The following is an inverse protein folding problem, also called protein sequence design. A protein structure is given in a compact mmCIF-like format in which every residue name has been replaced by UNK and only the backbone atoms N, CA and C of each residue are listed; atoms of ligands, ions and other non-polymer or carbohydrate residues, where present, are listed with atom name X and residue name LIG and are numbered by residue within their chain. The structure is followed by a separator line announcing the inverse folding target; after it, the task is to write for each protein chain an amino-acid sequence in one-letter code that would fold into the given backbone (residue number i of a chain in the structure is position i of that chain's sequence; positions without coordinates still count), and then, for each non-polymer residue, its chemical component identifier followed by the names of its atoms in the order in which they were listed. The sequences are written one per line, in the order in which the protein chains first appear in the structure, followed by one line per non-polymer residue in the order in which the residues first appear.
data_IF_961562361197
#
_entry.id   IF_961562361197
#
_cell.length_a   1.000
_cell.length_b   1.000
_cell.length_c   1.000
_cell.angle_alpha   90.00
_cell.angle_beta   90.00
_cell.angle_gamma   90.00
#
_symmetry.space_group_name_H-M   'P 1'
#
loop_
_entity.id
_entity.type
_entity.pdbx_description
1 polymer ?
#
# COMPACT_ATOMS: atom_id res chain seq x y z
N UNK A 1 -15.47 -9.25 10.08
CA UNK A 1 -16.39 -9.09 11.41
C UNK A 1 -15.30 -8.25 11.69
N UNK A 2 -15.47 -6.72 12.26
CA UNK A 2 -15.04 -5.95 13.11
C UNK A 2 -15.67 -6.07 14.24
N UNK A 3 -14.64 -6.24 15.56
CA UNK A 3 -15.32 -6.81 16.87
C UNK A 3 -15.58 -5.04 16.97
N UNK A 4 -16.65 -5.16 17.62
CA UNK A 4 -17.28 -3.16 18.33
C UNK A 4 -16.58 -2.65 19.37
N UNK A 5 -15.37 -3.26 19.93
CA UNK A 5 -14.61 -2.84 20.63
C UNK A 5 -13.46 -2.16 20.04
N UNK A 6 -13.18 -2.64 18.70
CA UNK A 6 -12.02 -1.66 17.91
C UNK A 6 -12.67 -0.42 16.56
N UNK A 7 -12.17 0.77 17.68
CA UNK A 7 -13.05 1.97 16.99
C UNK A 7 -11.73 2.11 15.58
N UNK A 8 -12.98 2.42 14.12
CA UNK A 8 -12.75 3.09 13.38
C UNK A 8 -12.81 3.55 13.01
N UNK A 9 -12.32 4.78 12.25
CA UNK A 9 -12.40 5.78 11.20
C UNK A 9 -12.06 5.95 10.11
N UNK A 10 -12.66 6.11 9.22
CA UNK A 10 -12.09 7.37 8.14
C UNK A 10 -11.56 8.59 7.83
N UNK A 11 -10.21 8.45 7.55
CA UNK A 11 -9.71 9.73 7.91
C UNK A 11 -9.23 10.07 6.51
N UNK A 12 -9.37 9.48 5.45
CA UNK A 12 -9.00 9.80 3.59
C UNK A 12 -9.06 8.86 2.74
N UNK A 13 -10.13 9.39 1.44
CA UNK A 13 -10.22 8.82 0.72
C UNK A 13 -9.92 9.85 -0.13
N UNK A 14 -9.24 9.47 -1.59
CA UNK A 14 -9.15 9.85 -2.56
C UNK A 14 -10.01 10.13 -3.60
N UNK A 15 -10.11 11.05 -4.18
CA UNK A 15 -10.93 11.42 -5.56
C UNK A 15 -11.38 9.96 -6.63
N UNK A 16 -10.59 9.60 -7.12
CA UNK A 16 -10.62 8.23 -7.75
C UNK A 16 -11.23 6.69 -6.71
N UNK A 17 -11.15 6.97 -5.54
CA UNK A 17 -11.46 5.93 -4.69
C UNK A 17 -10.49 4.62 -5.05
N UNK A 18 -9.07 5.23 -4.86
CA UNK A 18 -7.90 3.91 -5.13
C UNK A 18 -7.31 3.51 -3.77
N UNK A 19 -7.59 5.12 -2.81
CA UNK A 19 -7.06 5.13 -1.90
C UNK A 19 -8.05 5.45 -0.30
N UNK A 20 -7.92 4.13 0.63
CA UNK A 20 -8.75 4.91 1.94
C UNK A 20 -7.78 4.41 3.00
N UNK A 21 -8.21 5.11 3.73
CA UNK A 21 -7.00 5.09 5.03
C UNK A 21 -8.50 5.43 6.13
N UNK A 22 -7.73 4.20 6.61
CA UNK A 22 -8.53 4.59 8.47
C UNK A 22 -8.07 4.27 9.15
N UNK A 23 -7.85 5.23 10.51
CA UNK A 23 -7.44 4.93 11.61
C UNK A 23 -8.23 4.20 12.26
N UNK A 24 -7.47 2.99 12.83
CA UNK A 24 -7.54 2.01 13.72
C UNK A 24 -7.40 2.10 15.62
N UNK A 25 -8.11 2.23 16.22
CA UNK A 25 -7.81 2.52 17.63
C UNK A 25 -7.84 0.77 18.21
N UNK A 26 -7.03 0.00 18.30
CA UNK A 26 -6.72 -0.61 19.40
C UNK A 26 -5.81 -0.99 20.71
N UNK A 27 -6.42 -0.66 21.89
CA UNK A 27 -5.52 -1.07 23.12
C UNK A 27 -4.71 0.18 23.35
N UNK A 28 -5.38 1.40 23.22
CA UNK A 28 -4.82 2.62 23.30
C UNK A 28 -3.77 2.90 22.08
N UNK A 29 -3.27 2.29 21.29
CA UNK A 29 -2.30 2.12 19.74
C UNK A 29 -3.26 2.61 18.21
N UNK A 30 -2.63 3.62 18.06
CA UNK A 30 -3.20 3.85 16.67
C UNK A 30 -2.50 3.37 15.98
N UNK A 31 -3.45 3.04 14.54
CA UNK A 31 -3.00 1.90 13.68
C UNK A 31 -3.51 2.82 12.33
N UNK A 32 -2.71 2.74 11.16
CA UNK A 32 -2.98 3.26 9.83
C UNK A 32 -3.65 2.57 9.02
N UNK A 33 -4.79 1.74 8.63
CA UNK A 33 -4.97 1.03 7.74
C UNK A 33 -5.06 1.70 6.81
N UNK A 34 -4.03 1.10 5.57
CA UNK A 34 -4.50 1.79 4.25
C UNK A 34 -5.09 0.58 3.32
N UNK A 35 -5.68 0.86 2.38
CA UNK A 35 -6.07 -0.11 1.25
C UNK A 35 -6.36 0.58 0.06
N UNK A 36 -5.31 -0.27 -0.97
CA UNK A 36 -5.37 0.33 -2.18
C UNK A 36 -5.52 -0.11 -3.46
N UNK A 37 -5.81 0.61 -4.27
CA UNK A 37 -6.36 0.26 -5.81
C UNK A 37 -5.46 0.78 -6.72
N UNK A 38 -4.45 0.11 -7.00
CA UNK A 38 -3.18 0.57 -7.45
C UNK A 38 -3.77 0.60 -8.89
N UNK A 39 -3.46 1.78 -9.73
CA UNK A 39 -4.01 2.01 -11.41
C UNK A 39 -3.46 1.09 -12.19
N UNK A 40 -2.94 0.69 -13.34
CA UNK A 40 -2.11 -0.08 -14.31
C UNK A 40 -1.12 0.94 -15.21
N UNK A 41 -1.39 1.88 -14.49
CA UNK A 41 -0.69 3.00 -15.76
C UNK A 41 -0.46 4.08 -14.60
N UNK A 42 0.68 5.16 -14.80
CA UNK A 42 0.97 6.01 -13.81
C UNK A 42 1.19 5.80 -12.38
N UNK A 43 1.74 4.41 -12.47
CA UNK A 43 1.79 3.68 -10.86
C UNK A 43 3.58 4.72 -9.96
N UNK A 44 3.82 5.75 -10.88
CA UNK A 44 5.17 6.08 -10.30
C UNK A 44 4.71 7.51 -9.78
N UNK A 45 3.65 8.26 -10.16
CA UNK A 45 3.10 9.32 -9.73
C UNK A 45 1.48 9.07 -8.50
N UNK A 46 0.95 7.78 -9.12
CA UNK A 46 0.53 7.35 -7.36
C UNK A 46 1.24 7.05 -6.30
N UNK A 47 2.40 5.91 -6.34
CA UNK A 47 3.00 6.29 -5.29
C UNK A 47 3.59 7.04 -4.67
N UNK A 48 3.86 8.12 -5.45
CA UNK A 48 4.46 9.72 -4.68
C UNK A 48 3.39 9.93 -4.01
N UNK A 49 1.88 10.64 -4.62
CA UNK A 49 1.10 10.98 -3.90
C UNK A 49 0.88 10.18 -2.73
N UNK A 50 0.98 9.07 -2.44
CA UNK A 50 0.58 7.89 -1.67
C UNK A 50 1.57 8.01 -0.60
N UNK A 51 2.90 8.29 -0.44
CA UNK A 51 4.15 8.32 0.12
C UNK A 51 3.49 9.96 0.78
N UNK A 52 3.42 10.74 -0.07
CA UNK A 52 3.10 12.57 0.96
C UNK A 52 2.04 12.22 1.69
N UNK A 53 1.03 11.65 1.41
CA UNK A 53 -0.25 11.40 2.35
C UNK A 53 0.24 10.96 3.49
N UNK A 54 0.79 9.60 3.47
CA UNK A 54 1.27 8.98 4.43
C UNK A 54 2.45 9.70 5.41
N UNK A 55 3.34 10.19 5.03
CA UNK A 55 3.99 11.51 5.90
C UNK A 55 3.47 12.21 6.59
N UNK A 56 2.16 12.80 6.11
CA UNK A 56 1.47 14.05 6.48
C UNK A 56 0.96 13.40 7.85
N UNK A 57 0.42 12.28 7.52
CA UNK A 57 -0.30 11.81 8.39
C UNK A 57 0.48 11.26 9.97
N UNK A 58 1.68 11.16 10.14
CA UNK A 58 3.07 11.26 11.01
C UNK A 58 2.05 9.68 11.97
N UNK A 59 2.08 8.70 11.50
CA UNK A 59 1.59 7.23 11.90
C UNK A 59 2.54 6.55 12.20
N UNK A 60 3.04 5.66 12.75
CA UNK A 60 4.10 4.76 13.72
C UNK A 60 4.05 3.20 13.10
N UNK A 61 2.61 2.94 13.00
CA UNK A 61 1.97 1.53 12.94
C UNK A 61 1.21 1.55 11.89
N UNK A 62 1.72 0.98 10.27
CA UNK A 62 1.00 1.28 8.95
C UNK A 62 0.82 -0.35 8.38
N UNK A 63 -0.17 -0.45 8.05
CA UNK A 63 -0.70 -1.78 7.65
C UNK A 63 -1.28 -1.47 6.13
N UNK A 64 -0.71 -1.55 5.06
CA UNK A 64 -1.00 -1.60 3.66
C UNK A 64 -1.52 -2.65 2.80
N UNK A 65 -2.26 -2.42 2.34
CA UNK A 65 -2.83 -3.67 1.93
C UNK A 65 -4.12 -3.52 0.55
N UNK A 66 -4.18 -4.17 -0.39
CA UNK A 66 -5.18 -4.49 -1.80
C UNK A 66 -4.00 -4.61 -2.80
N UNK A 67 -5.04 -4.44 -3.90
CA UNK A 67 -4.15 -4.13 -5.19
C UNK A 67 -3.20 -3.40 -5.51
N UNK A 68 -1.89 -3.76 -5.37
CA UNK A 68 -0.72 -3.11 -5.95
C UNK A 68 -0.35 -3.19 -7.64
N UNK A 69 -0.94 -3.75 -8.38
CA UNK A 69 -1.07 -3.67 -9.58
C UNK A 69 0.17 -3.88 -10.46
N UNK A 70 0.95 -4.58 -9.61
CA UNK A 70 2.40 -4.72 -9.85
C UNK A 70 2.73 -6.07 -8.64
N UNK A 71 4.43 -6.47 -9.52
CA UNK A 71 5.03 -7.51 -9.05
C UNK A 71 6.05 -6.79 -8.02
N UNK A 72 6.82 -7.53 -7.11
CA UNK A 72 8.20 -7.10 -6.55
C UNK A 72 8.85 -7.79 -6.88
N UNK A 73 8.95 -9.24 -7.27
CA UNK A 73 9.58 -9.68 -7.76
C UNK A 73 9.53 -10.88 -8.76
N UNK A 74 10.12 -11.11 -9.76
CA UNK A 74 9.82 -11.70 -11.25
C UNK A 74 9.48 -12.92 -10.80
N UNK A 75 10.43 -13.63 -10.09
CA UNK A 75 10.22 -15.06 -9.95
C UNK A 75 9.63 -16.15 -8.67
N UNK A 76 9.42 -15.21 -7.72
CA UNK A 76 8.08 -15.20 -6.35
C UNK A 76 6.91 -14.94 -7.01
N UNK A 77 6.31 -14.09 -7.79
CA UNK A 77 5.17 -13.69 -7.86
C UNK A 77 4.45 -14.29 -9.38
N UNK A 78 5.74 -14.87 -9.80
CA UNK A 78 5.42 -15.21 -11.56
C UNK A 78 5.37 -16.64 -11.86
N UNK A 79 4.65 -17.53 -12.25
CA UNK A 79 5.00 -18.94 -11.90
C UNK A 79 5.62 -19.08 -13.40
N UNK A 80 5.71 -18.37 -14.45
CA UNK A 80 6.32 -18.48 -15.61
C UNK A 80 7.51 -17.57 -16.00
N UNK A 81 8.53 -18.45 -16.15
CA UNK A 81 10.07 -18.05 -16.28
C UNK A 81 10.09 -17.22 -17.77
N UNK A 82 9.21 -17.19 -18.92
CA UNK A 82 9.21 -16.94 -20.53
C UNK A 82 8.89 -15.57 -20.71
N UNK A 83 7.95 -15.20 -19.67
CA UNK A 83 7.65 -13.46 -19.93
C UNK A 83 8.67 -12.59 -19.74
N UNK A 84 8.97 -12.37 -20.96
CA UNK A 84 9.54 -10.82 -21.59
C UNK A 84 9.50 -9.68 -20.68
N UNK A 85 10.60 -9.00 -20.03
CA UNK A 85 10.54 -8.15 -19.07
C UNK A 85 9.17 -6.95 -19.66
N UNK A 86 8.87 -6.85 -20.71
CA UNK A 86 7.51 -6.28 -21.08
C UNK A 86 6.13 -6.03 -20.51
N UNK A 87 6.31 -7.34 -19.79
CA UNK A 87 4.90 -8.07 -19.13
C UNK A 87 5.11 -7.83 -17.73
N UNK A 88 6.49 -8.07 -17.30
CA UNK A 88 6.11 -8.00 -15.41
C UNK A 88 6.26 -6.81 -15.93
N UNK A 89 5.13 -5.52 -15.03
CA UNK A 89 4.98 -4.94 -14.16
C UNK A 89 5.57 -4.72 -13.36
N UNK A 90 6.89 -4.93 -12.77
CA UNK A 90 7.80 -4.52 -11.55
C UNK A 90 6.73 -3.06 -11.05
N UNK A 91 6.63 -3.27 -9.72
CA UNK A 91 6.26 -1.67 -9.06
C UNK A 91 7.46 -0.59 -8.89
N UNK A 92 7.24 0.32 -9.53
CA UNK A 92 7.92 1.59 -9.83
C UNK A 92 8.19 1.76 -8.88
N UNK A 93 10.14 2.43 -8.86
CA UNK A 93 10.86 2.78 -7.91
C UNK A 93 10.30 3.72 -6.59
N UNK A 94 9.34 4.75 -6.75
CA UNK A 94 8.69 5.07 -5.82
C UNK A 94 8.38 4.36 -5.20
N UNK A 95 7.65 3.22 -5.10
CA UNK A 95 6.88 2.41 -3.99
C UNK A 95 8.41 1.73 -3.22
N UNK A 96 9.37 1.04 -4.40
CA UNK A 96 10.57 0.77 -3.23
C UNK A 96 10.87 1.91 -2.36
N UNK A 97 10.89 3.21 -2.62
CA UNK A 97 11.17 4.22 -1.86
C UNK A 97 10.48 4.11 -0.41
N UNK A 98 9.38 4.54 -0.86
CA UNK A 98 8.16 4.74 -0.12
C UNK A 98 8.66 3.59 1.38
N UNK A 99 8.14 2.24 0.64
CA UNK A 99 8.47 1.24 1.78
C UNK A 99 10.04 1.40 2.77
N UNK A 100 10.86 1.67 1.74
CA UNK A 100 12.12 1.57 2.55
C UNK A 100 12.16 2.83 3.58
N UNK A 101 11.43 4.03 3.26
CA UNK A 101 11.53 5.14 4.14
C UNK A 101 10.40 5.05 5.31
N UNK A 102 9.31 4.45 5.54
CA UNK A 102 8.53 3.91 6.03
C UNK A 102 9.11 2.87 6.98
N UNK A 103 9.91 2.01 6.91
CA UNK A 103 10.69 0.84 7.48
C UNK A 103 9.18 -0.36 7.02
N UNK A 104 8.78 -0.47 6.15
CA UNK A 104 7.62 -1.67 5.64
C UNK A 104 7.79 -2.58 5.11
N UNK A 105 7.12 -3.84 5.79
CA UNK A 105 7.80 -4.92 5.41
C UNK A 105 6.89 -5.90 4.80
N UNK A 106 6.69 -6.74 3.79
CA UNK A 106 6.05 -7.61 2.98
C UNK A 106 5.26 -8.73 3.88
N UNK A 107 4.48 -9.02 4.52
CA UNK A 107 4.06 -9.84 5.33
C UNK A 107 3.92 -11.36 4.62
N UNK A 108 3.97 -11.57 3.06
CA UNK A 108 3.66 -13.01 2.39
C UNK A 108 4.71 -13.22 2.32
N UNK A 109 5.94 -12.39 2.67
CA UNK A 109 7.41 -13.11 1.85
C UNK A 109 8.18 -13.11 3.40
#
# INVERSE_FOLDING_TARGET
YIRDSIIAKQIYVDDDGRILMVEIMDNNNKILLIAINAPSENQEDFYKKLHTQIIELDYANIFMMGDLNGIVDGKLDYKTQTVTKKIRRILPKSFFQMTEELNLKDIWR
#
